data_IF_664374692858
#
_entry.id   IF_664374692858
#
_cell.length_a   1.000
_cell.length_b   1.000
_cell.length_c   1.000
_cell.angle_alpha   90.00
_cell.angle_beta   90.00
_cell.angle_gamma   90.00
#
_symmetry.space_group_name_H-M   'P 1'
#
loop_
_entity.id
_entity.type
_entity.pdbx_description
1 polymer ?
#
# COMPACT_ATOMS: atom_id res chain seq x y z
N UNK A 1 8.33 5.21 22.27
CA UNK A 1 7.82 6.50 20.80
C UNK A 1 7.27 5.00 19.84
N UNK A 2 6.63 5.33 19.57
CA UNK A 2 6.27 4.45 18.11
C UNK A 2 5.70 5.01 17.14
N UNK A 3 5.67 4.93 15.71
CA UNK A 3 5.66 5.40 14.79
C UNK A 3 5.08 4.18 13.31
N UNK A 4 4.22 4.53 12.45
CA UNK A 4 3.87 3.62 11.67
C UNK A 4 4.59 3.76 10.45
N UNK A 5 5.85 4.29 10.24
CA UNK A 5 7.01 4.04 9.35
C UNK A 5 7.40 2.83 9.16
N UNK A 6 6.96 1.47 9.33
CA UNK A 6 7.05 0.27 9.17
C UNK A 6 8.36 0.29 8.05
N UNK A 7 8.82 -1.01 8.54
CA UNK A 7 10.09 -1.56 8.01
C UNK A 7 9.70 -1.76 6.42
N UNK A 8 10.35 -1.51 5.42
CA UNK A 8 10.24 -2.19 3.79
C UNK A 8 10.26 -3.57 3.81
N UNK A 9 9.31 -4.31 2.77
CA UNK A 9 9.50 -5.78 2.67
C UNK A 9 9.90 -5.89 1.53
N UNK A 10 10.68 -7.26 1.27
CA UNK A 10 11.07 -7.52 0.16
C UNK A 10 9.58 -8.06 -0.58
N UNK A 11 10.01 -7.52 -1.70
CA UNK A 11 8.65 -7.78 -3.37
C UNK A 11 9.32 -7.99 -4.43
N UNK A 12 8.88 -9.06 -5.32
CA UNK A 12 8.85 -9.50 -6.48
C UNK A 12 8.24 -8.83 -7.59
N UNK A 13 9.07 -7.59 -8.16
CA UNK A 13 8.51 -6.61 -9.03
C UNK A 13 8.92 -7.25 -10.37
N UNK A 14 7.93 -7.61 -11.57
CA UNK A 14 8.05 -7.62 -12.85
C UNK A 14 8.69 -6.60 -13.56
N UNK A 15 9.96 -6.79 -14.52
CA UNK A 15 10.18 -5.55 -14.89
C UNK A 15 9.88 -6.10 -16.90
N UNK A 16 9.00 -5.48 -17.69
CA UNK A 16 8.26 -5.27 -18.81
C UNK A 16 9.40 -4.85 -19.94
N UNK A 17 9.81 -5.94 -20.70
CA UNK A 17 10.73 -5.00 -21.90
C UNK A 17 9.52 -5.12 -22.94
N UNK A 18 8.89 -4.18 -22.99
CA UNK A 18 7.51 -3.77 -24.18
C UNK A 18 8.01 -3.54 -25.04
N UNK A 19 9.21 -3.17 -25.51
CA UNK A 19 9.72 -3.15 -26.82
C UNK A 19 9.93 -4.58 -27.84
N UNK A 20 10.42 -5.43 -26.71
CA UNK A 20 10.88 -6.68 -27.16
C UNK A 20 9.22 -7.69 -27.04
N UNK A 21 8.76 -7.38 -25.95
CA UNK A 21 7.14 -7.93 -25.88
C UNK A 21 6.25 -7.52 -27.17
N UNK A 22 6.19 -6.43 -27.71
CA UNK A 22 5.60 -5.94 -28.64
C UNK A 22 6.14 -6.60 -30.20
N UNK A 23 7.63 -6.33 -30.14
CA UNK A 23 8.05 -7.19 -31.14
C UNK A 23 7.89 -8.95 -31.65
N UNK A 24 7.51 -9.44 -30.14
CA UNK A 24 7.12 -11.08 -30.07
C UNK A 24 5.36 -11.25 -30.46
N UNK A 25 4.87 -10.17 -30.18
CA UNK A 25 3.28 -10.42 -30.26
C UNK A 25 2.44 -10.44 -28.80
N UNK A 26 3.26 -10.27 -27.73
CA UNK A 26 2.64 -10.42 -26.18
C UNK A 26 2.94 -9.01 -25.82
N UNK A 27 1.56 -8.97 -25.10
CA UNK A 27 0.94 -7.72 -24.69
C UNK A 27 1.00 -7.72 -23.00
N UNK A 28 1.18 -6.80 -22.20
CA UNK A 28 1.29 -6.38 -21.00
C UNK A 28 0.20 -7.14 -20.36
N UNK A 29 -1.13 -7.00 -20.98
CA UNK A 29 -2.28 -7.54 -20.45
C UNK A 29 -2.21 -9.14 -20.85
N UNK A 30 -1.76 -9.92 -21.43
CA UNK A 30 -1.50 -11.68 -21.25
C UNK A 30 -0.56 -11.93 -20.69
N UNK A 31 0.38 -11.18 -20.47
CA UNK A 31 1.66 -11.20 -19.66
C UNK A 31 1.22 -11.79 -18.02
N UNK A 32 -0.17 -10.66 -17.78
CA UNK A 32 -0.59 -10.34 -16.16
C UNK A 32 -1.33 -11.65 -16.15
N UNK A 33 -2.46 -12.11 -16.94
CA UNK A 33 -3.47 -13.11 -17.38
C UNK A 33 -2.65 -14.45 -16.82
N UNK A 34 -1.81 -14.68 -17.89
CA UNK A 34 -0.93 -15.87 -17.37
C UNK A 34 0.04 -16.01 -16.53
N UNK A 35 0.20 -15.13 -16.02
CA UNK A 35 0.75 -15.21 -14.60
C UNK A 35 0.34 -15.22 -13.30
N UNK A 36 -0.81 -14.84 -13.55
CA UNK A 36 -2.11 -14.98 -12.52
C UNK A 36 -2.59 -16.38 -12.76
N UNK A 37 -3.12 -16.66 -13.57
CA UNK A 37 -3.26 -18.22 -13.74
C UNK A 37 -2.24 -19.12 -13.35
N UNK A 38 -1.18 -19.25 -13.83
CA UNK A 38 -0.07 -20.06 -13.06
C UNK A 38 -0.05 -19.47 -11.33
N UNK A 39 0.60 -18.59 -11.06
CA UNK A 39 0.83 -18.01 -9.61
C UNK A 39 -0.66 -18.19 -8.69
N UNK A 40 -1.54 -17.53 -8.60
CA UNK A 40 -2.93 -17.71 -7.96
C UNK A 40 -4.12 -18.28 -8.25
N UNK A 41 -3.60 -19.09 -9.82
CA UNK A 41 -5.14 -20.07 -10.43
C UNK A 41 -6.29 -18.96 -10.98
N UNK A 42 -6.63 -19.44 -11.86
CA UNK A 42 -7.78 -18.85 -12.62
C UNK A 42 -9.08 -19.25 -12.37
N UNK A 43 -10.15 -18.61 -11.70
CA UNK A 43 -11.35 -18.95 -11.30
C UNK A 43 -11.70 -18.78 -12.46
N UNK A 44 -12.52 -19.90 -12.62
CA UNK A 44 -13.48 -20.37 -14.03
C UNK A 44 -14.62 -20.39 -13.77
N UNK A 45 -15.55 -20.88 -12.58
CA UNK A 45 -16.72 -20.65 -12.35
C UNK A 45 -17.23 -20.81 -10.70
N UNK A 46 -18.23 -20.23 -10.49
CA UNK A 46 -18.68 -21.07 -8.99
C UNK A 46 -20.05 -21.66 -9.45
N UNK A 47 -19.49 -23.28 -8.60
CA UNK A 47 -20.76 -23.87 -8.20
C UNK A 47 -21.16 -23.46 -6.92
N UNK A 48 -22.72 -23.89 -7.01
CA UNK A 48 -23.68 -23.82 -5.85
C UNK A 48 -24.27 -25.28 -4.90
N UNK A 49 -23.38 -25.59 -4.08
CA UNK A 49 -24.08 -26.45 -3.21
C UNK A 49 -25.40 -26.04 -1.88
N UNK A 50 -26.27 -26.03 -2.50
CA UNK A 50 -27.53 -25.63 -1.72
C UNK A 50 -27.38 -24.24 -1.40
N UNK A 51 -27.15 -24.19 -0.05
CA UNK A 51 -26.74 -22.69 0.24
C UNK A 51 -25.29 -21.98 0.28
N UNK A 52 -24.86 -22.93 0.07
CA UNK A 52 -23.06 -22.38 -0.30
C UNK A 52 -22.93 -22.29 -1.44
N UNK A 53 -21.72 -21.32 -1.40
CA UNK A 53 -21.09 -20.91 -3.58
C UNK A 53 -19.52 -21.38 -2.99
N UNK A 54 -19.33 -22.26 -3.91
CA UNK A 54 -17.78 -22.65 -3.50
C UNK A 54 -17.04 -22.61 -5.12
N UNK A 55 -16.12 -21.58 -5.26
CA UNK A 55 -15.55 -21.64 -6.29
C UNK A 55 -14.58 -22.43 -6.85
N UNK A 56 -14.47 -22.92 -8.57
CA UNK A 56 -14.11 -23.60 -9.00
C UNK A 56 -12.59 -22.60 -9.38
N UNK A 57 -11.18 -23.42 -9.30
CA UNK A 57 -10.14 -22.40 -9.88
C UNK A 57 -8.87 -23.19 -10.31
N UNK A 58 -9.05 -23.49 -11.80
CA UNK A 58 -7.88 -23.96 -12.29
C UNK A 58 -6.56 -23.21 -11.74
N UNK A 59 -5.59 -24.41 -11.23
CA UNK A 59 -4.12 -23.94 -10.92
C UNK A 59 -3.22 -25.03 -11.05
N UNK A 60 -2.16 -24.42 -11.22
CA UNK A 60 -0.73 -25.21 -11.06
C UNK A 60 -0.85 -26.53 -10.00
N UNK A 61 -0.28 -27.83 -10.17
CA UNK A 61 0.19 -28.18 -8.87
C UNK A 61 1.26 -27.86 -7.84
N UNK A 62 0.95 -27.50 -6.84
CA UNK A 62 2.08 -27.26 -5.85
C UNK A 62 3.31 -26.88 -5.88
N UNK A 63 4.11 -28.44 -6.29
CA UNK A 63 5.53 -28.37 -6.18
C UNK A 63 5.89 -27.38 -7.89
N UNK A 64 5.52 -27.30 -8.54
CA UNK A 64 5.62 -26.09 -9.82
C UNK A 64 5.50 -24.81 -8.97
N UNK A 65 4.87 -24.57 -7.97
CA UNK A 65 4.33 -22.91 -7.34
C UNK A 65 5.68 -22.72 -6.61
N UNK A 66 6.33 -23.12 -5.78
CA UNK A 66 7.48 -22.51 -4.93
C UNK A 66 8.96 -22.29 -5.50
N UNK A 67 8.80 -22.31 -6.63
CA UNK A 67 10.05 -22.21 -7.11
C UNK A 67 10.10 -20.65 -7.59
N UNK A 68 10.18 -19.75 -7.25
CA UNK A 68 10.44 -18.34 -7.61
C UNK A 68 10.94 -18.09 -9.23
N UNK A 69 11.91 -19.06 -9.27
CA UNK A 69 12.93 -19.41 -10.89
C UNK A 69 12.18 -20.18 -11.62
N UNK A 70 10.80 -20.77 -11.28
CA UNK A 70 9.56 -21.14 -11.86
C UNK A 70 9.04 -20.15 -12.95
N UNK A 71 8.83 -18.80 -12.52
CA UNK A 71 8.07 -17.43 -13.12
C UNK A 71 9.06 -17.46 -14.40
N UNK A 72 10.40 -17.34 -14.59
CA UNK A 72 10.88 -17.21 -15.59
C UNK A 72 10.94 -18.13 -16.96
N UNK A 73 10.35 -19.42 -16.59
CA UNK A 73 9.77 -20.70 -17.20
C UNK A 73 8.41 -20.41 -17.59
N UNK A 74 7.92 -19.63 -17.83
CA UNK A 74 6.33 -19.42 -17.78
C UNK A 74 6.25 -19.13 -19.32
N UNK A 75 5.47 -20.42 -20.04
CA UNK A 75 5.44 -19.84 -21.71
C UNK A 75 4.18 -19.26 -22.05
N UNK A 76 4.58 -17.57 -22.33
CA UNK A 76 3.36 -16.69 -22.66
C UNK A 76 3.12 -17.12 -24.00
N UNK A 77 1.86 -17.12 -24.63
CA UNK A 77 1.08 -17.74 -26.10
C UNK A 77 1.61 -16.37 -26.53
N UNK A 78 1.93 -15.84 -28.13
CA UNK A 78 1.84 -14.83 -29.13
C UNK A 78 0.43 -14.83 -30.16
N UNK A 79 0.19 -13.71 -30.57
CA UNK A 79 -0.85 -13.74 -31.03
C UNK A 79 -0.65 -14.25 -32.17
N UNK A 80 0.98 -14.39 -32.97
CA UNK A 80 1.35 -14.85 -33.93
C UNK A 80 1.11 -16.90 -34.04
N UNK A 81 0.40 -17.41 -32.95
CA UNK A 81 0.56 -18.64 -32.51
C UNK A 81 1.53 -19.62 -31.58
N UNK A 82 2.43 -18.35 -31.81
CA UNK A 82 3.76 -19.36 -31.44
C UNK A 82 3.91 -19.14 -29.60
N UNK A 83 4.55 -19.44 -28.70
CA UNK A 83 4.59 -19.19 -27.38
C UNK A 83 6.12 -18.79 -27.00
N UNK A 84 6.33 -17.20 -26.19
CA UNK A 84 7.73 -17.28 -26.05
C UNK A 84 7.84 -17.25 -24.19
N UNK A 85 8.85 -17.93 -23.85
CA UNK A 85 9.15 -17.90 -22.49
C UNK A 85 9.50 -16.30 -21.89
N UNK A 86 9.08 -16.15 -20.71
CA UNK A 86 8.68 -15.06 -20.06
C UNK A 86 9.86 -14.31 -19.64
N UNK A 87 11.16 -15.10 -19.82
CA UNK A 87 12.22 -14.56 -19.66
C UNK A 87 13.30 -13.77 -20.68
N UNK A 88 12.13 -14.06 -21.70
CA UNK A 88 12.47 -13.07 -23.33
C UNK A 88 11.86 -11.97 -22.89
N UNK A 89 10.95 -11.57 -22.42
CA UNK A 89 10.10 -10.94 -22.50
C UNK A 89 9.90 -9.87 -21.37
N UNK A 90 10.26 -10.30 -20.30
CA UNK A 90 10.24 -9.28 -18.66
C UNK A 90 11.09 -10.08 -17.35
N UNK A 91 11.46 -9.59 -16.48
CA UNK A 91 12.97 -9.99 -15.59
C UNK A 91 11.84 -9.73 -14.38
N UNK A 92 12.07 -10.32 -13.58
CA UNK A 92 11.88 -10.82 -12.01
C UNK A 92 12.43 -10.19 -10.93
N UNK A 93 12.71 -8.82 -10.67
CA UNK A 93 13.62 -8.46 -9.57
C UNK A 93 13.50 -8.24 -8.13
N UNK A 94 14.26 -8.37 -7.55
CA UNK A 94 13.92 -8.13 -5.34
C UNK A 94 13.78 -6.99 -6.03
N UNK A 95 12.84 -6.44 -5.19
CA UNK A 95 12.63 -5.10 -4.86
C UNK A 95 12.25 -4.65 -3.23
N UNK A 96 13.13 -3.65 -2.48
CA UNK A 96 12.19 -3.18 -1.30
C UNK A 96 11.09 -2.26 -1.35
N UNK A 97 9.80 -2.78 -1.00
CA UNK A 97 8.38 -1.53 -1.06
C UNK A 97 8.22 -1.56 0.45
N UNK A 98 7.34 -0.77 0.13
CA UNK A 98 6.36 -0.33 1.79
C UNK A 98 5.25 -1.14 1.69
N UNK A 99 4.99 -1.67 2.76
CA UNK A 99 4.52 -3.07 2.83
C UNK A 99 3.29 -2.44 3.20
N UNK A 100 2.76 -1.36 3.83
CA UNK A 100 1.17 -0.10 3.88
C UNK A 100 2.00 1.01 3.82
N UNK A 101 0.88 1.51 3.47
CA UNK A 101 0.86 3.17 2.65
C UNK A 101 -0.40 4.14 3.71
N UNK A 102 -0.11 4.45 4.68
CA UNK A 102 -1.00 5.22 5.99
C UNK A 102 -1.02 6.53 5.31
N UNK A 103 -2.46 7.02 4.78
CA UNK A 103 -3.02 7.91 4.42
C UNK A 103 -4.05 8.95 5.18
N UNK A 104 -4.07 10.03 4.93
CA UNK A 104 -4.88 11.11 5.95
C UNK A 104 -5.11 12.06 4.91
N UNK A 105 -6.76 12.51 4.75
CA UNK A 105 -6.95 13.59 3.92
C UNK A 105 -6.44 13.16 2.49
N UNK A 106 -6.07 11.82 1.91
CA UNK A 106 -5.43 11.38 0.47
C UNK A 106 -4.09 11.96 0.35
N UNK A 107 -3.34 12.41 1.55
CA UNK A 107 -2.29 12.14 1.74
C UNK A 107 -1.27 11.32 2.08
N UNK A 108 -0.12 11.00 1.66
CA UNK A 108 0.81 9.71 2.38
C UNK A 108 1.25 10.79 3.88
N UNK A 109 0.76 9.80 5.09
CA UNK A 109 1.17 10.63 6.65
C UNK A 109 1.78 9.23 7.11
N UNK A 110 2.53 10.17 7.99
CA UNK A 110 3.44 9.42 9.41
C UNK A 110 2.97 10.03 10.52
N UNK A 111 2.05 8.63 11.57
CA UNK A 111 1.73 8.67 12.91
C UNK A 111 2.70 8.41 13.51
N UNK A 112 3.18 9.67 14.30
CA UNK A 112 4.14 9.32 15.54
C UNK A 112 3.29 9.40 16.82
N UNK A 113 2.96 8.01 17.91
CA UNK A 113 2.96 7.71 18.94
C UNK A 113 3.83 8.06 19.86
N UNK A 114 3.30 8.48 21.06
CA UNK A 114 4.15 8.50 22.27
C UNK A 114 3.41 8.42 23.69
N UNK A 115 3.62 7.56 24.27
CA UNK A 115 3.37 6.87 25.46
C UNK A 115 4.02 7.83 26.61
N UNK A 116 2.93 8.45 27.47
CA UNK A 116 3.52 9.51 28.29
C UNK A 116 3.52 8.30 29.92
N UNK A 117 4.03 9.54 30.28
CA UNK A 117 4.76 8.21 31.96
C UNK A 117 3.23 9.22 32.66
N UNK A 118 2.97 8.54 33.96
CA UNK A 118 1.74 8.91 34.60
C UNK A 118 2.15 10.39 35.43
N UNK A 119 0.43 10.99 35.40
CA UNK A 119 0.88 12.17 36.42
C UNK A 119 1.05 13.62 35.33
N UNK A 120 1.54 12.98 34.24
CA UNK A 120 2.00 14.19 32.94
C UNK A 120 0.59 14.59 31.95
N UNK A 121 0.34 16.04 31.97
CA UNK A 121 -0.71 16.10 30.70
C UNK A 121 -0.77 15.51 29.71
N UNK A 122 -1.64 15.15 28.48
CA UNK A 122 -0.70 15.04 27.28
C UNK A 122 -0.98 16.33 26.42
N UNK A 123 -2.09 16.80 26.37
CA UNK A 123 -2.13 18.22 25.94
C UNK A 123 -0.90 19.01 25.81
N UNK A 124 -0.48 18.91 27.47
CA UNK A 124 0.60 20.28 27.21
C UNK A 124 2.12 19.70 26.86
N UNK A 125 2.32 18.24 27.20
CA UNK A 125 3.46 18.14 26.42
C UNK A 125 3.40 18.08 24.74
N UNK A 126 2.31 17.52 24.13
CA UNK A 126 2.05 17.49 22.94
C UNK A 126 2.50 18.99 22.63
N UNK A 127 1.59 20.08 22.72
CA UNK A 127 1.72 21.69 22.55
C UNK A 127 3.30 22.03 22.74
N UNK A 128 3.58 21.44 23.82
CA UNK A 128 5.40 22.15 24.30
C UNK A 128 6.31 21.33 22.75
N UNK A 129 5.78 19.98 22.73
CA UNK A 129 6.55 19.56 21.36
C UNK A 129 6.52 20.05 20.22
N UNK A 130 5.29 20.53 19.77
CA UNK A 130 4.84 20.83 18.56
C UNK A 130 5.23 22.63 18.46
N UNK A 131 6.13 23.62 19.64
CA UNK A 131 6.09 24.74 19.79
C UNK A 131 7.71 24.41 19.66
N UNK A 132 8.69 23.42 20.23
CA UNK A 132 9.97 23.30 19.71
C UNK A 132 10.48 22.35 18.86
N UNK A 133 9.31 22.28 18.09
CA UNK A 133 8.88 21.89 16.65
C UNK A 133 9.30 22.73 15.41
N UNK A 134 9.13 24.35 15.86
CA UNK A 134 8.90 24.87 15.45
C UNK A 134 10.03 25.21 13.81
N UNK A 135 11.16 25.24 14.30
CA UNK A 135 12.21 25.30 13.73
C UNK A 135 12.26 24.66 12.53
N UNK A 136 11.87 23.40 12.68
CA UNK A 136 12.30 21.78 11.98
C UNK A 136 10.85 21.91 11.20
N UNK A 137 9.58 22.82 11.54
CA UNK A 137 7.86 22.90 10.97
C UNK A 137 8.47 24.14 9.59
N UNK A 138 9.59 24.99 9.75
CA UNK A 138 9.75 26.10 9.14
C UNK A 138 10.52 25.55 8.04
N UNK A 139 11.74 24.57 8.13
CA UNK A 139 12.81 23.89 6.91
C UNK A 139 12.07 23.07 6.64
N UNK A 140 10.66 22.95 6.39
CA UNK A 140 10.03 21.50 5.39
C UNK A 140 10.11 22.47 3.85
N UNK A 141 10.35 20.82 3.14
CA UNK A 141 9.94 21.36 1.66
C UNK A 141 8.23 21.97 1.76
N UNK A 142 7.63 22.61 0.20
CA UNK A 142 7.03 23.23 -0.14
C UNK A 142 5.81 21.42 0.07
N UNK A 143 4.44 22.07 1.02
CA UNK A 143 3.72 20.83 0.97
C UNK A 143 3.99 19.69 1.76
N UNK A 144 4.63 20.01 2.49
CA UNK A 144 5.16 19.15 3.84
C UNK A 144 4.43 19.64 5.17
N UNK A 145 3.63 19.14 5.97
CA UNK A 145 3.48 19.96 7.02
C UNK A 145 3.09 18.92 7.90
N UNK A 146 3.39 18.98 9.21
CA UNK A 146 3.49 18.58 10.80
C UNK A 146 2.27 18.78 11.35
N UNK A 147 1.62 18.11 12.16
CA UNK A 147 -0.26 18.44 12.41
C UNK A 147 -0.10 18.14 13.72
N UNK A 148 -0.93 18.50 15.44
CA UNK A 148 -1.23 17.76 16.12
C UNK A 148 -2.66 17.03 15.68
N UNK A 149 -2.31 15.54 16.57
CA UNK A 149 -3.26 14.57 16.62
C UNK A 149 -3.88 14.27 17.63
N UNK A 150 -4.76 13.72 17.69
CA UNK A 150 -5.72 12.99 18.82
C UNK A 150 -6.50 13.68 19.99
N UNK A 151 -6.27 13.88 21.35
CA UNK A 151 -7.06 14.38 21.84
C UNK A 151 -6.64 15.97 22.42
N UNK A 152 -5.80 16.25 21.81
CA UNK A 152 -5.40 17.66 22.03
C UNK A 152 -5.88 18.09 20.41
N UNK A 153 -5.92 17.49 19.48
CA UNK A 153 -6.13 18.20 18.47
C UNK A 153 -8.02 18.15 18.67
N UNK A 154 -9.04 17.35 19.57
CA UNK A 154 -10.20 17.25 19.65
C UNK A 154 -10.63 17.99 20.61
N UNK A 155 -9.75 18.20 21.37
CA UNK A 155 -9.85 19.51 22.30
C UNK A 155 -9.42 20.76 22.04
N UNK A 156 -8.77 21.14 20.88
CA UNK A 156 -8.77 22.41 20.61
C UNK A 156 -10.13 22.68 19.67
N UNK A 157 -10.46 21.43 18.62
CA UNK A 157 -11.83 22.15 17.75
C UNK A 157 -13.35 21.78 18.91
N UNK A 158 -13.27 21.19 20.48
CA UNK A 158 -14.54 21.39 20.84
C UNK A 158 -14.15 22.93 21.69
N UNK A 159 -12.90 23.19 21.94
CA UNK A 159 -12.98 24.77 22.54
C UNK A 159 -13.01 25.78 21.28
N UNK A 160 -12.46 25.50 20.42
CA UNK A 160 -12.76 26.55 18.85
C UNK A 160 -14.19 26.75 18.70
N UNK A 161 -15.47 25.62 18.84
CA UNK A 161 -17.04 25.67 18.77
C UNK A 161 -17.70 26.08 19.91
N UNK A 162 -16.91 26.35 21.29
CA UNK A 162 -17.27 26.71 22.54
C UNK A 162 -17.28 28.13 22.21
N UNK A 163 -15.91 28.77 21.87
CA UNK A 163 -16.14 30.15 21.61
C UNK A 163 -16.41 31.01 20.55
N UNK A 164 -16.89 29.99 19.73
CA UNK A 164 -17.78 30.59 18.55
C UNK A 164 -19.29 30.88 19.13
N UNK A 165 -19.68 29.95 20.22
CA UNK A 165 -21.08 30.10 20.58
C UNK A 165 -21.22 30.98 21.65
N UNK A 166 -20.13 31.24 22.26
CA UNK A 166 -20.10 31.73 23.76
C UNK A 166 -20.69 33.34 23.81
N UNK A 167 -20.35 34.18 22.42
CA UNK A 167 -20.87 35.46 22.61
C UNK A 167 -22.22 35.79 22.21
N UNK A 168 -22.90 34.51 21.53
CA UNK A 168 -24.29 34.68 21.96
C UNK A 168 -25.20 33.80 23.45
N UNK A 169 -24.42 33.40 23.82
CA UNK A 169 -24.96 32.99 25.37
C UNK A 169 -24.81 34.02 26.06
N UNK A 170 -23.95 35.12 26.19
CA UNK A 170 -23.44 36.21 26.91
C UNK A 170 -24.32 37.48 26.79
N UNK A 171 -25.28 37.69 25.32
CA UNK A 171 -25.46 38.76 24.79
C UNK A 171 -27.35 38.71 25.56
#
# INVERSE_FOLDING_TARGET
>A
IHDDWLETVPAMKLVIDQDRARALGVTSQRIRQVLQATMSGAALDDFRDGEETVSIVAREPEATRHLLSSVDSVYIPTDFGGSVPLSQVAKVVPVMEQGVEWRRDRLPTISVRATLPDGVQSNDVVTKMYNDMKDLRAGLAPGYKIEIQGGAEDSAESQASIAAKAPIMLA
#
